data_IF_189413978500
#
_entry.id   IF_189413978500
#
_cell.length_a   1.000
_cell.length_b   1.000
_cell.length_c   1.000
_cell.angle_alpha   90.00
_cell.angle_beta   90.00
_cell.angle_gamma   90.00
#
_symmetry.space_group_name_H-M   'P 1'
#
loop_
_entity.id
_entity.type
_entity.pdbx_description
1 polymer ?
#
# COMPACT_ATOMS: atom_id res chain seq x y z
N UNK A 1 12.45 0.77 -6.32
CA UNK A 1 10.90 -0.24 -6.57
C UNK A 1 10.14 -0.13 -5.48
N UNK A 2 10.52 -1.44 -4.71
CA UNK A 2 10.16 -1.89 -2.98
C UNK A 2 9.55 -1.23 -2.07
N UNK A 3 10.67 -0.12 -1.95
CA UNK A 3 10.67 1.04 -0.93
C UNK A 3 9.12 1.88 -1.48
N UNK A 4 9.23 2.27 -2.96
CA UNK A 4 8.15 2.61 -3.37
C UNK A 4 7.10 2.20 -3.40
N UNK A 5 7.15 1.08 -3.70
CA UNK A 5 5.44 0.33 -3.57
C UNK A 5 4.95 0.01 -2.14
N UNK A 6 5.77 0.02 -1.00
CA UNK A 6 5.73 0.25 0.26
C UNK A 6 5.06 1.31 0.61
N UNK A 7 5.80 2.23 0.48
CA UNK A 7 5.31 4.26 0.63
C UNK A 7 3.61 4.27 -0.12
N UNK A 8 3.23 3.40 -1.70
CA UNK A 8 2.55 4.13 -2.13
C UNK A 8 1.39 3.04 -1.92
N UNK A 9 1.66 1.89 -0.64
CA UNK A 9 0.73 1.21 -0.57
C UNK A 9 0.14 1.74 1.11
N UNK A 10 0.95 2.64 1.87
CA UNK A 10 0.41 3.53 2.80
C UNK A 10 0.11 5.23 2.82
N UNK A 11 -0.07 5.14 0.68
CA UNK A 11 -1.01 6.48 0.47
C UNK A 11 -0.01 7.65 0.96
N UNK A 12 1.18 7.47 0.41
CA UNK A 12 2.48 9.00 0.46
C UNK A 12 2.23 9.36 -0.66
N UNK A 13 3.02 10.47 -0.76
CA UNK A 13 2.49 11.51 -1.90
C UNK A 13 4.18 11.12 -3.19
N UNK A 14 3.65 11.06 -4.55
CA UNK A 14 5.11 10.66 -4.89
C UNK A 14 6.31 11.13 -4.52
N UNK A 15 6.16 12.66 -4.74
CA UNK A 15 6.99 13.72 -4.00
C UNK A 15 7.82 13.42 -3.11
N UNK A 16 7.00 13.26 -2.13
CA UNK A 16 7.30 12.42 -0.01
C UNK A 16 8.34 11.58 -0.62
N UNK A 17 7.73 10.50 -1.14
CA UNK A 17 8.59 9.18 -1.53
C UNK A 17 9.97 9.63 -2.43
N UNK A 18 9.81 10.30 -3.15
CA UNK A 18 11.07 10.71 -3.71
C UNK A 18 11.90 11.67 -2.93
N UNK A 19 11.77 12.71 -2.34
CA UNK A 19 12.62 13.24 -1.61
C UNK A 19 13.02 12.35 -0.48
N UNK A 20 12.42 11.66 0.14
CA UNK A 20 12.46 10.07 1.20
C UNK A 20 13.85 9.45 0.98
N UNK A 21 13.65 8.96 -0.08
CA UNK A 21 14.56 7.84 -0.56
C UNK A 21 15.71 8.39 -1.96
N UNK A 22 15.86 9.96 -1.77
CA UNK A 22 16.65 10.46 -2.64
C UNK A 22 17.16 10.00 -4.06
N UNK A 23 15.75 9.62 -4.53
CA UNK A 23 15.51 9.19 -6.09
C UNK A 23 14.89 10.18 -6.96
N UNK A 24 14.67 10.57 -8.12
CA UNK A 24 14.47 11.06 -9.25
C UNK A 24 12.86 11.19 -9.04
N UNK A 25 11.80 12.18 -9.33
CA UNK A 25 10.36 11.64 -8.98
C UNK A 25 9.79 11.51 -10.49
N UNK A 26 10.52 11.82 -11.32
CA UNK A 26 10.33 11.14 -12.61
C UNK A 26 10.22 9.70 -12.70
N UNK A 27 11.00 8.95 -12.09
CA UNK A 27 11.64 7.60 -12.09
C UNK A 27 10.15 6.86 -11.18
N UNK A 28 9.98 7.73 -10.02
CA UNK A 28 8.89 7.34 -9.04
C UNK A 28 7.69 7.05 -9.81
N UNK A 29 6.78 8.58 -10.68
CA UNK A 29 6.25 8.51 -11.25
C UNK A 29 6.12 7.54 -12.61
N UNK A 30 7.35 7.08 -13.51
CA UNK A 30 7.22 6.42 -14.38
C UNK A 30 6.93 5.16 -13.73
N UNK A 31 6.96 4.49 -12.34
CA UNK A 31 7.13 3.44 -11.59
C UNK A 31 4.82 3.39 -11.44
N UNK A 32 4.59 4.50 -10.45
CA UNK A 32 3.53 4.32 -10.33
C UNK A 32 2.23 4.63 -11.45
N UNK A 33 2.82 5.03 -13.09
CA UNK A 33 2.12 5.02 -13.79
C UNK A 33 1.84 4.17 -14.88
N UNK A 34 2.99 3.22 -14.45
CA UNK A 34 3.08 1.55 -15.19
C UNK A 34 3.85 1.50 -16.54
N UNK A 35 4.52 2.99 -16.99
CA UNK A 35 5.21 3.25 -17.97
C UNK A 35 7.16 2.79 -17.64
N UNK A 36 7.45 2.56 -16.88
CA UNK A 36 8.45 1.66 -16.13
C UNK A 36 7.96 0.73 -15.47
N UNK A 37 8.35 -0.62 -16.13
CA UNK A 37 8.61 -1.88 -15.16
C UNK A 37 7.37 -2.17 -14.79
N UNK A 38 6.07 -2.26 -15.34
CA UNK A 38 5.28 -1.49 -14.87
C UNK A 38 4.63 -2.73 -13.63
N UNK A 39 4.19 -4.18 -14.71
CA UNK A 39 4.09 -5.41 -14.38
C UNK A 39 4.64 -5.59 -13.09
N UNK A 40 6.42 -5.77 -12.73
CA UNK A 40 6.95 -5.86 -11.66
C UNK A 40 6.88 -4.74 -10.46
N UNK A 41 6.28 -3.89 -10.52
CA UNK A 41 5.72 -3.03 -9.81
C UNK A 41 4.59 -2.99 -9.41
N UNK A 42 3.81 -3.48 -10.13
CA UNK A 42 3.00 -3.70 -9.38
C UNK A 42 2.25 -4.99 -8.52
N UNK A 43 3.40 -6.14 -8.68
CA UNK A 43 3.27 -7.20 -8.35
C UNK A 43 3.99 -7.46 -7.00
N UNK A 44 4.84 -6.11 -6.95
CA UNK A 44 5.59 -5.69 -5.45
C UNK A 44 4.40 -4.93 -4.71
N UNK A 45 3.44 -4.32 -5.09
CA UNK A 45 2.07 -3.01 -4.40
C UNK A 45 1.21 -4.20 -4.04
N UNK A 46 0.72 -5.79 -4.84
CA UNK A 46 0.09 -6.56 -4.53
C UNK A 46 1.01 -6.99 -3.49
N UNK A 47 1.96 -7.25 -3.41
CA UNK A 47 2.65 -8.38 -2.06
C UNK A 47 3.01 -7.14 -0.84
N UNK A 48 2.86 -6.00 -1.09
CA UNK A 48 3.07 -5.10 0.02
C UNK A 48 1.80 -4.95 0.69
N UNK A 49 0.43 -4.49 0.29
CA UNK A 49 -0.97 -4.18 0.21
C UNK A 49 -1.49 -5.95 1.23
N UNK A 50 -0.94 -7.00 0.94
CA UNK A 50 -1.42 -8.50 1.44
C UNK A 50 -0.53 -8.46 2.62
N UNK A 51 1.05 -7.66 2.96
CA UNK A 51 1.42 -7.73 3.89
C UNK A 51 1.17 -6.44 5.35
N UNK A 52 0.75 -5.64 4.51
CA UNK A 52 0.04 -4.51 5.44
C UNK A 52 -1.84 -5.03 5.79
N UNK A 53 -2.25 -5.41 5.00
CA UNK A 53 -3.00 -6.34 5.83
C UNK A 53 -3.37 -7.38 6.72
N UNK A 54 -2.43 -7.98 6.67
CA UNK A 54 -1.84 -8.95 7.46
C UNK A 54 -1.53 -8.64 8.77
N UNK A 55 -0.55 -7.39 8.93
CA UNK A 55 -0.02 -6.59 9.64
C UNK A 55 -1.26 -5.76 10.79
N UNK A 56 -2.19 -5.71 9.36
CA UNK A 56 -3.46 -4.69 10.28
C UNK A 56 -4.66 -5.48 11.30
N UNK A 57 -4.75 -6.97 10.56
CA UNK A 57 -5.39 -7.80 10.94
C UNK A 57 -4.82 -8.68 12.40
N UNK A 58 -3.36 -9.00 12.60
CA UNK A 58 -2.45 -9.07 13.70
C UNK A 58 -2.94 -7.89 14.93
N UNK A 59 -2.47 -6.54 14.25
CA UNK A 59 -2.77 -5.60 14.91
C UNK A 59 -4.27 -5.37 16.07
N UNK A 60 -5.56 -6.01 15.25
CA UNK A 60 -6.63 -5.96 15.41
C UNK A 60 -7.21 -7.37 16.88
N UNK A 61 -6.45 -8.31 16.81
CA UNK A 61 -6.14 -9.22 17.53
C UNK A 61 -5.49 -9.18 18.99
N UNK A 62 -4.96 -7.69 19.11
CA UNK A 62 -4.60 -7.73 20.23
C UNK A 62 -5.16 -6.28 21.08
N UNK A 63 -6.12 -6.37 20.54
CA UNK A 63 -7.74 -5.43 21.44
C UNK A 63 -8.69 -6.33 21.30
N UNK A 64 -9.07 -6.32 22.42
CA UNK A 64 -10.69 -6.53 22.29
C UNK A 64 -11.62 -6.21 22.83
N UNK A 65 -13.23 -6.92 22.49
CA UNK A 65 -14.75 -6.06 22.13
C UNK A 65 -14.82 -5.53 20.70
N UNK A 66 -15.27 -4.66 21.24
CA UNK A 66 -15.78 -3.45 20.03
C UNK A 66 -15.10 -3.12 19.07
N UNK A 67 -14.21 -2.55 19.99
CA UNK A 67 -12.33 -2.18 18.55
C UNK A 67 -11.92 -3.05 18.13
N UNK A 68 -12.00 -4.17 18.28
CA UNK A 68 -11.25 -4.92 17.71
C UNK A 68 -12.34 -5.56 16.04
N UNK A 69 -13.60 -5.42 16.56
CA UNK A 69 -14.44 -5.64 15.77
C UNK A 69 -13.80 -4.74 14.44
N UNK A 70 -14.10 -3.27 14.82
CA UNK A 70 -13.88 -2.11 14.29
C UNK A 70 -12.76 -2.12 13.48
N UNK A 71 -11.61 -2.19 13.84
CA UNK A 71 -10.17 -2.42 13.27
C UNK A 71 -10.56 -3.96 11.96
N UNK A 72 -11.17 -4.73 12.19
CA UNK A 72 -11.32 -5.78 11.23
C UNK A 72 -12.49 -5.37 10.31
N UNK A 73 -13.28 -4.74 10.72
CA UNK A 73 -14.12 -4.49 9.60
C UNK A 73 -13.31 -2.74 8.69
N UNK A 74 -12.67 -2.06 9.30
CA UNK A 74 -11.53 -1.16 8.92
C UNK A 74 -10.35 -1.82 7.86
N UNK A 75 -9.71 -2.85 8.08
CA UNK A 75 -9.00 -3.57 7.01
C UNK A 75 -10.12 -4.07 5.94
N UNK A 76 -10.83 -4.99 6.45
CA UNK A 76 -11.63 -5.39 5.29
C UNK A 76 -12.46 -4.40 4.18
N UNK A 77 -12.66 -3.08 4.64
CA UNK A 77 -13.19 -2.34 3.84
C UNK A 77 -11.71 -1.26 2.89
N UNK A 78 -10.70 -1.45 3.40
CA UNK A 78 -9.13 -0.49 3.03
C UNK A 78 -8.91 -1.86 1.70
N UNK A 79 -9.34 -3.29 1.76
CA UNK A 79 -9.06 -4.06 1.25
C UNK A 79 -9.78 -4.16 0.03
N UNK A 80 -11.40 -3.94 0.44
CA UNK A 80 -12.11 -3.73 -1.09
C UNK A 80 -12.31 -2.10 -1.42
N UNK A 81 -11.83 -1.33 -1.16
CA UNK A 81 -12.12 0.38 -1.87
C UNK A 81 -10.53 -0.30 -2.63
N UNK A 82 -9.68 -0.86 -2.10
CA UNK A 82 -8.27 -0.84 -3.29
C UNK A 82 -8.79 -1.90 -4.49
N UNK A 83 -9.97 -3.06 -4.37
CA UNK A 83 -10.25 -3.70 -5.01
C UNK A 83 -10.61 -2.93 -6.41
N UNK A 84 -11.65 -1.82 -5.78
CA UNK A 84 -12.18 -1.11 -6.97
C UNK A 84 -11.82 0.02 -7.36
N UNK A 85 -10.80 0.32 -7.20
CA UNK A 85 -10.01 1.20 -8.31
C UNK A 85 -8.76 1.04 -8.96
N UNK A 86 -9.04 -1.11 -9.14
CA UNK A 86 -8.24 -1.24 -10.34
C UNK A 86 -8.94 -1.78 -11.49
N UNK A 87 -10.27 -1.29 -11.46
CA UNK A 87 -10.71 -1.42 -12.75
C UNK A 87 -11.40 -0.49 -13.48
#
# INVERSE_FOLDING_TARGET
>A
MALVAEFHVHRIRPSRIAYRLGIDIARVEGWLSGEQDGERFQRLVTACKKRNYQAQMKRADRFHGQQAYEMRLAAQNDLRQDQWSLR
#
